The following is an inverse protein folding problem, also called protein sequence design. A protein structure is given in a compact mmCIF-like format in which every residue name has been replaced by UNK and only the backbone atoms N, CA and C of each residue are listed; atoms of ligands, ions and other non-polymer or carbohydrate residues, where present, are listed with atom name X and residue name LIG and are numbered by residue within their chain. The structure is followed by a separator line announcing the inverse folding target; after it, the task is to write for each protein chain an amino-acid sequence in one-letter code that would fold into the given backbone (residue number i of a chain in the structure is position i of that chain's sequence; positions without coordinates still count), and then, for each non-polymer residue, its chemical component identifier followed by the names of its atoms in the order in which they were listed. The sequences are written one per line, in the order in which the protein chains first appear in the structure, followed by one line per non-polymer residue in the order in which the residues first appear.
data_IF_984247816254
#
_entry.id   IF_984247816254
#
_cell.length_a   1.000
_cell.length_b   1.000
_cell.length_c   1.000
_cell.angle_alpha   90.00
_cell.angle_beta   90.00
_cell.angle_gamma   90.00
#
_symmetry.space_group_name_H-M   'P 1'
#
loop_
_entity.id
_entity.type
_entity.pdbx_description
1 polymer ?
#
# COMPACT_ATOMS: atom_id res chain seq x y z
N UNK A 1 -14.23 -4.46 8.50
CA UNK A 1 -14.32 -5.99 8.00
C UNK A 1 -15.61 -6.30 7.67
N UNK A 2 -16.60 -7.02 7.55
CA UNK A 2 -17.78 -7.34 6.80
C UNK A 2 -17.72 -6.89 5.37
N UNK A 3 -18.44 -6.04 5.73
CA UNK A 3 -18.97 -4.77 4.35
C UNK A 3 -17.77 -4.62 3.63
N UNK A 4 -16.48 -4.00 4.03
CA UNK A 4 -15.52 -4.17 2.89
C UNK A 4 -15.22 -5.61 1.74
N UNK A 5 -14.83 -6.88 3.11
CA UNK A 5 -15.22 -8.26 2.32
C UNK A 5 -16.10 -8.47 1.12
N UNK A 6 -17.87 -7.57 1.49
CA UNK A 6 -18.69 -7.78 0.51
C UNK A 6 -18.45 -7.22 -0.58
N UNK A 7 -17.88 -5.74 -0.15
CA UNK A 7 -18.19 -4.65 -1.43
C UNK A 7 -16.95 -5.11 -2.53
N UNK A 8 -15.47 -5.53 -1.92
CA UNK A 8 -14.74 -5.95 -3.10
C UNK A 8 -14.54 -7.11 -3.69
N UNK A 9 -15.65 -8.18 -2.94
CA UNK A 9 -16.35 -9.83 -3.68
C UNK A 9 -16.98 -9.01 -5.20
N UNK A 10 -18.29 -8.29 -4.47
CA UNK A 10 -19.07 -7.80 -5.40
C UNK A 10 -18.31 -7.04 -6.76
N UNK A 11 -17.98 -6.15 -6.48
CA UNK A 11 -16.99 -5.45 -7.64
C UNK A 11 -15.99 -6.01 -8.00
N UNK A 12 -15.66 -7.52 -7.87
CA UNK A 12 -14.71 -8.58 -8.60
C UNK A 12 -15.76 -9.25 -9.38
N UNK A 13 -17.28 -9.77 -8.89
CA UNK A 13 -18.21 -10.88 -9.47
C UNK A 13 -18.35 -9.77 -10.80
N UNK A 14 -18.45 -7.99 -10.35
CA UNK A 14 -19.03 -7.26 -11.81
C UNK A 14 -17.77 -7.43 -12.50
N UNK A 15 -16.70 -7.45 -12.59
CA UNK A 15 -15.39 -7.07 -12.90
C UNK A 15 -15.26 -8.27 -14.21
N UNK A 16 -15.50 -9.83 -13.39
CA UNK A 16 -15.35 -10.64 -13.93
C UNK A 16 -16.47 -10.76 -15.19
N UNK A 17 -17.94 -10.48 -14.90
CA UNK A 17 -18.85 -10.08 -16.25
C UNK A 17 -18.42 -9.53 -17.04
N UNK A 18 -17.99 -8.32 -16.79
CA UNK A 18 -17.87 -7.29 -17.66
C UNK A 18 -16.20 -7.78 -18.83
N UNK A 19 -15.27 -8.74 -18.00
CA UNK A 19 -14.38 -9.21 -18.94
C UNK A 19 -14.55 -9.99 -19.79
N UNK A 20 -15.56 -11.09 -19.55
CA UNK A 20 -16.36 -12.32 -20.41
C UNK A 20 -17.30 -11.76 -21.49
N UNK A 21 -17.85 -10.54 -21.43
CA UNK A 21 -18.67 -10.10 -22.16
C UNK A 21 -18.13 -9.30 -23.34
N UNK A 22 -18.29 -9.39 -24.80
CA UNK A 22 -17.86 -9.02 -26.03
C UNK A 22 -17.12 -7.75 -26.08
N UNK A 23 -16.65 -7.50 -26.99
CA UNK A 23 -15.59 -6.27 -26.31
C UNK A 23 -16.51 -4.90 -26.52
N UNK A 24 -17.14 -4.46 -27.10
CA UNK A 24 -17.90 -3.68 -27.92
C UNK A 24 -19.69 -3.71 -27.07
N UNK A 25 -19.90 -4.85 -26.35
CA UNK A 25 -20.83 -4.80 -25.77
C UNK A 25 -21.16 -3.45 -24.47
N UNK A 26 -22.34 -3.10 -24.09
CA UNK A 26 -22.65 -1.97 -23.34
C UNK A 26 -22.27 -2.58 -21.82
N UNK A 27 -22.57 -3.87 -21.55
CA UNK A 27 -22.30 -4.42 -20.66
C UNK A 27 -21.04 -4.42 -20.23
N UNK A 28 -19.58 -3.83 -21.20
CA UNK A 28 -18.48 -3.72 -20.36
C UNK A 28 -18.28 -2.66 -19.40
N UNK A 29 -19.45 -1.39 -19.68
CA UNK A 29 -19.15 -0.39 -19.04
C UNK A 29 -17.69 0.29 -19.19
N UNK A 30 -17.17 0.75 -20.42
CA UNK A 30 -16.12 1.44 -20.36
C UNK A 30 -15.07 0.29 -20.47
N UNK A 31 -14.86 -0.64 -20.32
CA UNK A 31 -13.94 -1.75 -19.97
C UNK A 31 -12.50 -1.62 -21.68
N UNK A 32 -11.86 -1.86 -21.65
CA UNK A 32 -11.08 -1.43 -23.07
C UNK A 32 -10.94 -3.08 -23.42
N UNK A 33 -11.24 -3.30 -24.56
CA UNK A 33 -11.05 -4.26 -25.72
C UNK A 33 -9.99 -5.46 -25.04
N UNK A 34 -8.79 -4.78 -24.84
CA UNK A 34 -7.38 -5.73 -24.23
C UNK A 34 -7.89 -6.46 -22.65
N UNK A 35 -8.69 -6.10 -22.05
CA UNK A 35 -9.52 -6.75 -20.57
C UNK A 35 -10.41 -7.85 -21.07
N UNK A 36 -9.81 -8.57 -22.06
CA UNK A 36 -11.21 -9.59 -21.41
C UNK A 36 -11.02 -11.03 -20.40
N UNK A 37 -11.79 -11.91 -20.50
CA UNK A 37 -11.56 -13.62 -19.85
C UNK A 37 -9.86 -13.65 -19.39
N UNK A 38 -9.12 -13.52 -20.63
CA UNK A 38 -7.93 -13.65 -20.44
C UNK A 38 -7.32 -13.34 -19.77
N UNK A 39 -7.09 -12.02 -19.86
CA UNK A 39 -6.56 -10.72 -19.19
C UNK A 39 -6.90 -10.92 -17.81
N UNK A 40 -8.29 -11.26 -17.21
CA UNK A 40 -8.60 -11.53 -16.07
C UNK A 40 -8.30 -12.80 -15.32
N UNK A 41 -8.02 -14.01 -15.60
CA UNK A 41 -7.70 -15.01 -15.18
C UNK A 41 -6.09 -15.21 -15.10
N UNK A 42 -5.34 -14.14 -15.94
CA UNK A 42 -4.19 -13.75 -15.89
C UNK A 42 -3.62 -13.21 -14.48
N UNK A 43 -4.50 -11.74 -14.53
CA UNK A 43 -3.66 -10.75 -13.81
C UNK A 43 -4.84 -11.34 -12.00
N UNK A 44 -5.42 -12.00 -11.74
CA UNK A 44 -6.13 -12.41 -10.76
C UNK A 44 -6.39 -13.62 -10.39
N UNK A 45 -6.39 -14.82 -11.46
CA UNK A 45 -6.26 -16.02 -10.99
C UNK A 45 -4.61 -16.99 -11.20
N UNK A 46 -3.42 -15.72 -11.00
CA UNK A 46 -2.24 -16.34 -11.36
C UNK A 46 -2.01 -17.80 -12.34
N UNK A 47 -3.03 -17.25 -13.91
CA UNK A 47 -3.50 -18.19 -15.13
C UNK A 47 -4.00 -19.14 -15.20
N UNK A 48 -4.49 -19.26 -13.85
CA UNK A 48 -5.43 -21.13 -13.35
C UNK A 48 -6.93 -20.78 -14.09
N UNK A 49 -7.02 -22.12 -14.46
CA UNK A 49 -8.49 -22.21 -14.66
C UNK A 49 -9.65 -21.79 -13.69
N UNK A 50 -10.77 -21.15 -14.13
CA UNK A 50 -11.66 -21.28 -13.13
C UNK A 50 -12.99 -21.49 -13.12
N UNK A 51 -13.10 -22.49 -11.88
CA UNK A 51 -13.88 -22.99 -11.61
C UNK A 51 -15.60 -22.27 -11.41
N UNK A 52 -16.48 -22.33 -12.63
CA UNK A 52 -17.38 -21.73 -12.34
C UNK A 52 -18.73 -22.20 -11.57
N UNK A 53 -18.37 -23.42 -10.92
CA UNK A 53 -19.39 -24.36 -9.45
C UNK A 53 -19.34 -23.39 -8.11
N UNK A 54 -17.86 -23.37 -8.17
CA UNK A 54 -17.79 -22.42 -6.81
C UNK A 54 -17.36 -20.70 -6.87
N UNK A 55 -17.74 -20.20 -8.48
CA UNK A 55 -17.61 -18.75 -8.36
C UNK A 55 -16.31 -18.25 -8.74
N UNK A 56 -16.22 -16.88 -9.16
CA UNK A 56 -14.99 -16.58 -9.82
C UNK A 56 -14.68 -16.12 -8.54
N UNK A 57 -14.98 -15.82 -7.33
CA UNK A 57 -14.05 -15.46 -6.01
C UNK A 57 -13.43 -16.33 -5.22
N UNK A 58 -13.77 -17.83 -5.58
CA UNK A 58 -12.98 -18.96 -4.85
C UNK A 58 -11.61 -18.77 -6.03
N UNK A 59 -11.15 -18.79 -6.98
CA UNK A 59 -10.19 -18.99 -7.61
C UNK A 59 -9.37 -17.68 -7.71
N UNK A 60 -9.40 -16.58 -6.83
CA UNK A 60 -8.85 -15.36 -7.29
C UNK A 60 -7.72 -15.92 -5.87
N UNK A 61 -6.42 -15.43 -6.65
CA UNK A 61 -4.98 -15.43 -5.65
C UNK A 61 -4.48 -13.80 -5.40
N UNK A 62 -4.96 -13.00 -6.16
CA UNK A 62 -4.06 -12.01 -6.38
C UNK A 62 -5.16 -10.70 -6.15
N UNK A 63 -5.28 -9.31 -5.22
CA UNK A 63 -5.81 -8.48 -5.29
C UNK A 63 -4.56 -7.55 -5.49
N UNK A 64 -5.04 -6.62 -6.23
CA UNK A 64 -4.01 -5.14 -6.19
C UNK A 64 -4.77 -3.88 -5.08
N UNK A 65 -3.72 -3.59 -4.09
CA UNK A 65 -3.69 -2.70 -3.08
C UNK A 65 -3.00 -1.21 -3.52
N UNK A 66 -3.65 -0.62 -4.53
CA UNK A 66 -2.87 0.72 -4.74
C UNK A 66 -2.68 1.57 -3.58
N UNK A 67 -3.80 1.91 -2.72
CA UNK A 67 -3.85 3.24 -2.38
C UNK A 67 -2.72 3.07 -1.06
N UNK A 68 -2.63 1.73 -0.25
CA UNK A 68 -1.70 1.29 0.82
C UNK A 68 -0.48 1.79 0.14
N UNK A 69 -0.16 0.92 -1.26
CA UNK A 69 1.06 1.06 -1.46
C UNK A 69 1.90 2.40 -1.56
N UNK A 70 0.89 3.57 -2.37
CA UNK A 70 0.83 4.67 -2.51
C UNK A 70 1.29 5.77 -1.57
N UNK A 71 0.48 4.92 -0.25
CA UNK A 71 0.55 5.74 1.14
C UNK A 71 2.11 5.58 1.47
N UNK A 72 2.16 4.07 1.88
CA UNK A 72 3.66 3.61 2.33
C UNK A 72 4.85 4.01 1.59
N UNK A 73 4.77 4.22 -0.04
CA UNK A 73 5.80 4.69 -0.78
C UNK A 73 5.91 6.33 -0.27
N UNK A 74 4.77 7.22 0.25
CA UNK A 74 5.09 8.48 0.45
C UNK A 74 6.04 8.27 1.91
N UNK A 75 6.02 7.41 2.86
CA UNK A 75 6.29 7.60 4.03
C UNK A 75 8.29 7.52 3.81
N UNK A 76 9.18 7.95 4.85
CA UNK A 76 10.25 8.05 4.27
C UNK A 76 11.35 7.26 4.41
N UNK A 77 11.89 6.72 4.04
CA UNK A 77 13.08 5.23 3.34
C UNK A 77 13.55 4.78 4.93
N UNK A 78 13.54 5.53 6.09
CA UNK A 78 13.72 4.48 7.45
C UNK A 78 12.92 3.83 7.96
N UNK A 79 11.57 3.29 7.21
CA UNK A 79 10.18 2.73 7.42
C UNK A 79 9.94 1.94 6.24
N UNK A 80 10.18 2.51 5.11
CA UNK A 80 10.01 1.51 4.40
C UNK A 80 11.21 1.12 3.20
N UNK A 81 12.90 1.43 3.04
CA UNK A 81 13.36 1.20 2.62
C UNK A 81 14.16 -0.02 2.08
N UNK A 82 13.98 -0.84 3.23
CA UNK A 82 13.50 -2.44 3.19
C UNK A 82 13.40 -3.20 2.44
N UNK A 83 11.72 -2.73 2.05
CA UNK A 83 10.98 -3.08 1.25
C UNK A 83 10.75 -2.51 0.16
N UNK A 84 10.60 -1.09 -0.50
CA UNK A 84 10.94 -0.75 -1.39
C UNK A 84 11.95 0.09 -1.96
N UNK A 85 12.32 0.24 -3.35
CA UNK A 85 13.29 0.87 -3.87
C UNK A 85 12.99 1.45 -5.03
N UNK A 86 13.05 2.84 -4.75
CA UNK A 86 12.58 3.71 -5.88
C UNK A 86 13.72 4.13 -6.93
N UNK A 87 13.71 4.51 -7.75
CA UNK A 87 14.45 5.03 -9.00
C UNK A 87 14.57 6.54 -8.78
N UNK A 88 15.62 7.34 -8.64
CA UNK A 88 15.69 8.34 -8.53
C UNK A 88 16.08 9.06 -9.71
N UNK A 89 15.17 10.08 -10.30
CA UNK A 89 14.93 10.51 -11.71
C UNK A 89 15.74 11.92 -11.15
N UNK A 90 16.67 12.74 -11.66
CA UNK A 90 16.78 14.23 -11.62
C UNK A 90 16.27 15.21 -12.73
N UNK A 91 15.18 16.05 -12.14
CA UNK A 91 14.63 17.04 -13.44
C UNK A 91 14.75 18.56 -12.65
N UNK A 92 15.71 19.13 -13.49
CA UNK A 92 15.80 20.53 -13.31
C UNK A 92 17.00 20.72 -11.57
N UNK A 93 15.88 20.94 -11.04
CA UNK A 93 16.19 21.10 -9.60
C UNK A 93 15.40 20.42 -8.12
N UNK A 94 15.00 19.17 -8.82
CA UNK A 94 14.17 18.09 -8.16
C UNK A 94 14.25 17.21 -8.13
N UNK A 95 14.88 16.32 -7.52
CA UNK A 95 14.80 14.86 -7.38
C UNK A 95 13.81 14.18 -7.20
N UNK A 96 13.28 13.42 -8.17
CA UNK A 96 11.73 12.49 -8.16
C UNK A 96 12.09 10.92 -7.47
N UNK A 97 11.24 10.22 -6.89
CA UNK A 97 11.15 9.05 -6.56
C UNK A 97 10.38 8.81 -7.37
N UNK A 98 10.79 7.48 -8.50
CA UNK A 98 9.50 6.95 -8.83
C UNK A 98 9.81 5.38 -8.21
N UNK A 99 8.31 4.72 -8.70
CA UNK A 99 8.32 3.65 -8.18
C UNK A 99 7.56 2.61 -9.13
N UNK A 100 7.78 1.27 -9.44
CA UNK A 100 6.95 0.98 -10.50
C UNK A 100 6.93 1.49 -11.96
N UNK A 101 8.25 1.56 -12.40
CA UNK A 101 8.19 2.08 -13.86
C UNK A 101 7.76 0.90 -14.78
N UNK A 102 7.78 -0.37 -14.67
CA UNK A 102 7.73 -1.23 -15.24
C UNK A 102 7.16 -2.70 -14.88
N UNK A 103 6.79 -4.01 -15.01
CA UNK A 103 6.97 -5.46 -14.42
C UNK A 103 8.22 -5.82 -14.15
N UNK A 104 9.17 -5.28 -14.97
CA UNK A 104 10.48 -6.19 -14.83
C UNK A 104 11.12 -4.94 -13.92
N UNK A 105 10.52 -3.84 -13.60
CA UNK A 105 11.45 -2.63 -12.59
C UNK A 105 10.18 -2.35 -11.59
N UNK A 106 9.73 -3.22 -10.61
CA UNK A 106 8.05 -3.39 -9.92
C UNK A 106 8.91 -2.42 -8.37
N UNK A 107 9.99 -2.16 -8.44
CA UNK A 107 10.43 -1.23 -6.77
C UNK A 107 10.26 -1.85 -5.78
N UNK A 108 9.67 -3.25 -5.49
CA UNK A 108 9.39 -3.81 -4.38
C UNK A 108 10.39 -4.74 -4.09
N UNK A 109 11.60 -4.54 -3.08
CA UNK A 109 12.55 -5.72 -2.72
C UNK A 109 12.02 -6.80 -1.96
N UNK A 110 11.27 -6.59 -1.18
CA UNK A 110 11.13 -7.91 -0.17
C UNK A 110 8.97 -7.34 -0.26
N UNK A 111 8.51 -8.68 -1.00
CA UNK A 111 7.32 -8.32 -1.72
C UNK A 111 6.24 -9.13 -0.02
N UNK A 112 6.87 -9.95 0.46
CA UNK A 112 6.63 -10.58 1.38
C UNK A 112 6.14 -9.71 3.16
N UNK A 113 7.36 -9.28 3.20
CA UNK A 113 7.60 -7.97 4.16
C UNK A 113 6.87 -6.73 4.05
N UNK A 114 6.27 -6.47 2.52
CA UNK A 114 5.33 -5.76 2.50
C UNK A 114 4.03 -5.88 2.03
N UNK A 115 3.67 -6.74 1.88
CA UNK A 115 2.20 -7.71 2.09
C UNK A 115 1.98 -7.92 3.82
N UNK A 116 2.63 -8.18 4.62
CA UNK A 116 2.71 -8.15 5.73
C UNK A 116 2.37 -7.12 6.36
N UNK A 117 3.29 -6.08 6.05
CA UNK A 117 3.09 -4.47 6.61
C UNK A 117 2.11 -3.82 6.14
N UNK A 118 1.53 -4.39 4.91
CA UNK A 118 0.33 -3.68 4.42
C UNK A 118 -1.12 -4.26 5.65
N UNK A 119 -1.09 -5.65 5.41
CA UNK A 119 -2.26 -6.32 6.24
C UNK A 119 -1.66 -5.90 7.83
N UNK A 120 -0.51 -5.94 8.22
CA UNK A 120 -0.55 -5.24 9.77
C UNK A 120 -1.16 -3.88 9.69
N UNK A 121 -0.92 -2.80 9.09
CA UNK A 121 -1.58 -1.68 9.07
C UNK A 121 -3.14 -1.30 9.47
N UNK A 122 -3.39 -2.24 8.16
CA UNK A 122 -4.85 -2.01 8.18
C UNK A 122 -5.67 -2.83 9.47
N UNK A 123 -4.93 -4.03 9.49
CA UNK A 123 -5.51 -4.60 10.71
C UNK A 123 -5.51 -3.54 11.95
N UNK A 124 -3.92 -3.06 12.36
CA UNK A 124 -4.48 -2.66 13.63
C UNK A 124 -5.40 -0.83 13.06
N UNK A 125 -4.90 -0.44 12.36
CA UNK A 125 -5.91 1.11 12.23
C UNK A 125 -7.33 0.46 12.36
N UNK A 126 -7.91 -0.61 11.85
CA UNK A 126 -9.29 -1.63 12.13
C UNK A 126 -9.11 -1.93 13.58
N UNK A 127 -8.74 -2.34 14.37
CA UNK A 127 -8.48 -2.41 16.06
C UNK A 127 -9.02 -1.05 16.78
N UNK A 128 -7.65 0.01 16.06
CA UNK A 128 -7.23 1.32 17.23
C UNK A 128 -8.40 1.81 16.88
N UNK A 129 -9.33 1.61 15.51
CA UNK A 129 -10.83 2.58 15.09
C UNK A 129 -12.16 1.65 16.19
N UNK A 130 -11.99 0.58 16.67
CA UNK A 130 -12.60 -0.23 17.78
C UNK A 130 -13.10 0.60 18.90
N UNK A 131 -14.70 1.12 18.75
CA UNK A 131 -14.93 1.69 20.13
C UNK A 131 -15.42 0.75 21.21
N UNK A 132 -15.41 -0.25 20.75
CA UNK A 132 -15.66 -1.24 21.86
C UNK A 132 -14.30 -2.15 22.59
N UNK A 133 -14.01 -1.91 23.76
CA UNK A 133 -12.49 -2.46 24.35
C UNK A 133 -13.25 -3.94 24.83
N UNK A 134 -12.07 -4.99 25.34
CA UNK A 134 -12.39 -5.73 25.77
C UNK A 134 -12.42 -7.28 24.91
N UNK A 135 -12.75 -7.24 23.93
CA UNK A 135 -12.70 -7.96 22.74
C UNK A 135 -11.59 -9.39 22.67
N UNK A 136 -12.00 -10.68 22.36
CA UNK A 136 -10.58 -11.57 22.37
C UNK A 136 -9.96 -11.13 20.85
N UNK A 137 -8.48 -11.35 22.02
CA UNK A 137 -7.32 -11.23 20.97
C UNK A 137 -7.56 -11.06 19.14
N UNK A 138 -7.40 -10.44 18.45
CA UNK A 138 -7.62 -11.17 16.91
C UNK A 138 -6.46 -12.24 16.66
N UNK A 139 -7.86 -13.31 15.60
CA UNK A 139 -7.42 -14.35 15.43
C UNK A 139 -5.79 -13.72 14.78
N UNK A 140 -4.60 -14.94 14.89
CA UNK A 140 -3.53 -14.98 13.96
C UNK A 140 -3.42 -15.02 12.72
N UNK A 141 -3.42 -14.56 12.00
CA UNK A 141 -3.68 -13.96 10.38
C UNK A 141 -2.22 -14.63 9.59
N UNK A 142 -2.35 -15.69 9.27
CA UNK A 142 -1.19 -16.31 8.20
C UNK A 142 -1.00 -15.56 6.78
N UNK A 143 0.17 -14.64 6.97
CA UNK A 143 0.04 -13.77 5.46
C UNK A 143 1.18 -14.47 4.62
N UNK A 144 1.06 -16.18 4.96
CA UNK A 144 1.80 -16.53 3.77
C UNK A 144 0.52 -17.19 2.68
N UNK A 145 0.87 -16.36 1.51
CA UNK A 145 0.88 -17.19 0.07
C UNK A 145 0.93 -18.17 -0.27
N UNK A 146 -0.13 -18.74 -0.68
CA UNK A 146 -0.22 -19.86 -1.67
C UNK A 146 0.99 -20.30 -2.47
N UNK A 147 2.08 -21.01 -1.86
CA UNK A 147 3.50 -21.36 -2.37
C UNK A 147 4.75 -21.33 -2.35
N UNK A 148 4.70 -20.07 -0.98
CA UNK A 148 5.90 -19.31 0.24
C UNK A 148 6.09 -20.19 1.07
N UNK A 149 7.26 -20.46 1.45
CA UNK A 149 7.87 -21.01 2.73
C UNK A 149 7.21 -20.06 3.66
N UNK A 150 6.33 -20.56 5.54
CA UNK A 150 5.97 -19.91 5.94
C UNK A 150 7.19 -19.15 6.84
N UNK A 151 6.78 -17.70 5.90
CA UNK A 151 7.33 -17.13 7.23
C UNK A 151 6.99 -16.88 8.87
N UNK A 152 8.13 -17.12 10.15
CA UNK A 152 7.25 -17.40 11.21
C UNK A 152 7.08 -16.07 11.67
N UNK A 153 6.83 -15.08 10.76
CA UNK A 153 5.47 -13.90 11.54
C UNK A 153 4.27 -14.11 11.17
N UNK A 154 3.39 -14.72 12.22
CA UNK A 154 2.18 -14.40 12.23
C UNK A 154 2.11 -13.27 12.54
N UNK A 155 1.33 -12.59 12.29
CA UNK A 155 1.04 -11.22 13.09
C UNK A 155 0.05 -11.74 14.34
N UNK A 156 0.58 -11.24 15.44
CA UNK A 156 0.19 -10.58 16.37
C UNK A 156 -0.30 -8.98 16.65
N UNK A 157 -1.54 -8.82 17.18
CA UNK A 157 -2.31 -7.45 17.37
C UNK A 157 -1.33 -7.61 19.14
N UNK A 158 -0.71 -6.91 19.26
CA UNK A 158 0.26 -6.40 20.61
C UNK A 158 -0.90 -4.89 21.22
N UNK A 159 -1.52 -4.80 22.19
CA UNK A 159 -1.96 -3.74 22.48
C UNK A 159 -1.64 -2.55 23.25
N UNK A 160 -0.28 -3.36 23.71
CA UNK A 160 0.39 -2.07 24.50
C UNK A 160 1.60 -1.34 23.79
N UNK A 161 1.53 -1.54 22.43
CA UNK A 161 2.49 -1.04 21.11
C UNK A 161 1.23 0.20 20.71
N UNK A 162 -0.01 0.70 20.35
CA UNK A 162 -0.78 1.32 20.45
C UNK A 162 -0.35 2.90 21.53
N UNK A 163 -0.43 2.38 22.56
CA UNK A 163 0.26 3.40 23.44
C UNK A 163 1.16 3.78 23.78
N UNK A 164 2.24 3.37 23.03
CA UNK A 164 4.01 3.75 22.76
C UNK A 164 4.03 4.93 21.69
N UNK A 165 2.83 4.97 20.25
CA UNK A 165 2.53 6.11 19.62
C UNK A 165 2.48 6.99 20.16
N UNK A 166 1.24 7.32 21.18
CA UNK A 166 1.10 8.95 21.90
C UNK A 166 2.40 9.29 23.14
N UNK A 167 3.38 8.56 23.77
CA UNK A 167 4.48 9.09 24.67
C UNK A 167 5.51 9.58 23.76
N UNK A 168 5.83 8.66 22.27
CA UNK A 168 7.00 9.27 21.26
C UNK A 168 6.81 10.44 20.97
N UNK A 169 5.49 11.29 21.04
CA UNK A 169 5.48 12.09 20.24
C UNK A 169 5.49 13.30 21.89
N UNK A 170 5.08 12.84 23.01
CA UNK A 170 5.56 14.00 24.22
C UNK A 170 6.93 13.94 24.53
N UNK A 171 7.82 12.51 24.34
CA UNK A 171 9.18 12.57 24.56
C UNK A 171 10.00 13.33 23.78
N UNK A 172 9.82 13.67 22.65
CA UNK A 172 10.31 14.81 21.33
C UNK A 172 10.55 15.99 21.83
N UNK A 173 9.31 16.26 22.53
CA UNK A 173 9.30 17.89 23.06
C UNK A 173 9.93 18.63 24.09
N UNK A 174 10.67 16.93 24.47
CA UNK A 174 11.55 17.51 25.83
C UNK A 174 13.01 17.06 25.94
N UNK A 175 13.56 16.69 24.53
CA UNK A 175 15.27 17.03 24.66
C UNK A 175 15.33 18.17 23.56
N UNK A 176 16.03 19.09 24.87
CA UNK A 176 16.77 20.29 24.43
C UNK A 176 17.09 20.85 23.25
N UNK A 177 16.62 21.72 22.80
CA UNK A 177 17.20 22.60 21.95
C UNK A 177 17.63 23.97 22.10
N UNK A 178 19.01 23.83 22.66
CA UNK A 178 19.51 24.73 23.41
C UNK A 178 19.92 25.94 22.47
N UNK A 179 19.34 26.79 22.32
CA UNK A 179 18.72 28.19 21.36
C UNK A 179 19.98 28.93 21.76
N UNK A 180 21.54 28.56 21.94
CA UNK A 180 22.39 29.76 21.57
C UNK A 180 22.19 30.82 20.47
N UNK A 181 22.21 32.08 20.69
CA UNK A 181 21.78 33.13 20.46
C UNK A 181 22.89 33.16 19.44
N UNK A 182 21.90 33.17 17.77
CA UNK A 182 22.79 33.76 16.84
C UNK A 182 22.70 35.49 16.75
N UNK A 183 23.88 36.46 16.70
CA UNK A 183 23.86 37.66 16.81
C UNK A 183 23.68 38.15 15.22
N UNK A 184 22.98 39.05 15.31
CA UNK A 184 22.61 40.11 13.95
C UNK A 184 24.17 39.81 13.46
N UNK A 185 24.14 40.00 12.18
CA UNK A 185 25.36 40.80 11.32
C UNK A 185 24.23 41.29 10.01
N UNK A 186 24.57 42.43 9.54
CA UNK A 186 24.39 43.35 9.03
C UNK A 186 24.31 43.17 7.36
N UNK A 187 23.33 43.13 6.47
CA UNK A 187 23.26 43.14 5.17
C UNK A 187 24.08 43.80 4.65
N UNK A 188 24.64 44.09 3.76
CA UNK A 188 25.09 44.55 2.52
C UNK A 188 24.08 44.39 1.50
N UNK A 189 23.28 45.14 0.61
CA UNK A 189 22.43 45.53 -0.98
C UNK A 189 23.63 45.09 -2.08
N UNK A 190 23.07 44.63 -3.15
CA UNK A 190 23.33 44.69 -4.14
C UNK A 190 22.91 44.37 -5.49
N UNK A 191 21.91 45.13 -6.36
CA UNK A 191 21.65 45.02 -7.28
C UNK A 191 20.63 43.50 -8.01
N UNK A 192 19.44 44.03 -8.77
CA UNK A 192 18.75 43.33 -9.72
C UNK A 192 19.38 44.06 -11.33
N UNK A 193 19.48 42.61 -11.79
CA UNK A 193 19.97 42.56 -13.18
C UNK A 193 18.37 41.83 -13.71
N UNK A 194 18.15 42.76 -14.61
CA UNK A 194 16.62 42.50 -15.67
C UNK A 194 17.38 41.92 -17.09
N UNK A 195 17.33 40.66 -17.36
CA UNK A 195 17.45 40.43 -18.72
C UNK A 195 15.95 40.17 -19.58
N UNK A 196 16.32 40.92 -21.58
CA UNK A 196 15.38 41.37 -21.91
C UNK A 196 14.49 39.47 -22.34
#
# INVERSE_FOLDING_TARGET
GKSLYEQQRESIELLWNRACAPPDAPGRLGLPARCDQQWFVKTFCNGKPVDLTEGVWAALESISVYTPVTLFAALRDEVVGNMLQSTKVELYTATHQILGISQATHSVRDPASMRAFICQSIMKAVMANQSVFGQAPAPLISVVFKGEEQLDVGWKFNPSDSYSMNQGFADRESSSFSLKAIEKQEEPAVQQVQLV
#
